data_IF_648193325944
#
_entry.id   IF_648193325944
#
_cell.length_a   1.000
_cell.length_b   1.000
_cell.length_c   1.000
_cell.angle_alpha   90.00
_cell.angle_beta   90.00
_cell.angle_gamma   90.00
#
_symmetry.space_group_name_H-M   'P 1'
#
loop_
_entity.id
_entity.type
_entity.pdbx_description
1 polymer ?
#
# COMPACT_ATOMS: atom_id res chain seq x y z
N UNK A 1 -17.97 11.15 0.18
CA UNK A 1 -16.95 10.09 0.34
C UNK A 1 -17.35 8.86 -0.33
N UNK A 2 -16.79 7.78 -1.14
CA UNK A 2 -17.59 6.77 -1.73
C UNK A 2 -16.91 5.36 -0.76
N UNK A 3 -17.52 5.45 0.30
CA UNK A 3 -17.26 4.24 1.28
C UNK A 3 -18.14 3.15 1.61
N UNK A 4 -17.34 1.83 1.20
CA UNK A 4 -18.73 0.77 1.72
C UNK A 4 -18.34 0.11 2.86
N UNK A 5 -19.37 -0.01 3.51
CA UNK A 5 -18.99 -0.55 5.40
C UNK A 5 -18.00 0.12 5.66
N UNK A 6 -18.32 0.97 5.93
CA UNK A 6 -16.89 1.86 7.23
C UNK A 6 -17.04 1.15 8.35
N UNK A 7 -15.79 0.50 9.10
CA UNK A 7 -15.95 0.85 10.30
C UNK A 7 -16.24 1.30 10.94
N UNK A 8 -16.77 1.42 12.26
CA UNK A 8 -17.02 2.74 13.72
C UNK A 8 -15.70 2.77 14.15
N UNK A 9 -14.26 2.06 13.77
CA UNK A 9 -13.03 2.39 14.78
C UNK A 9 -11.94 3.33 13.50
N UNK A 10 -12.48 3.48 12.31
CA UNK A 10 -11.74 4.18 11.61
C UNK A 10 -12.52 4.92 10.94
N UNK A 11 -11.83 6.40 11.28
CA UNK A 11 -12.12 7.48 9.73
C UNK A 11 -12.48 6.94 8.75
N UNK A 12 -13.75 7.76 8.24
CA UNK A 12 -14.42 7.34 6.59
C UNK A 12 -12.94 8.16 5.59
N UNK A 13 -12.25 9.61 6.50
CA UNK A 13 -11.23 9.98 5.57
C UNK A 13 -10.00 8.52 5.11
N UNK A 14 -10.01 7.78 6.34
CA UNK A 14 -8.92 6.65 5.90
C UNK A 14 -9.89 5.33 5.68
N UNK A 15 -10.56 5.02 5.20
CA UNK A 15 -11.26 3.85 4.34
C UNK A 15 -11.35 3.96 3.00
N UNK A 16 -10.68 2.95 2.17
CA UNK A 16 -10.26 2.88 1.00
C UNK A 16 -11.43 1.46 0.74
N UNK A 17 -11.81 1.36 -0.71
CA UNK A 17 -12.14 0.40 -1.29
C UNK A 17 -11.39 -0.88 -1.88
N UNK A 18 -10.23 -0.20 -2.18
CA UNK A 18 -9.20 -0.84 -2.71
C UNK A 18 -7.64 -0.75 -2.13
N UNK A 19 -7.41 -1.50 -1.05
CA UNK A 19 -6.36 -1.41 0.32
C UNK A 19 -5.22 -2.82 -0.43
N UNK A 20 -4.38 -2.77 -0.40
CA UNK A 20 -2.81 -3.89 -0.12
C UNK A 20 -2.07 -3.95 0.73
N UNK A 21 -2.71 -5.03 1.45
CA UNK A 21 -1.57 -5.26 2.75
C UNK A 21 0.16 -6.19 2.46
N UNK A 22 0.67 -5.85 2.56
CA UNK A 22 2.46 -6.40 2.03
C UNK A 22 2.73 -7.89 3.31
N UNK A 23 2.32 -6.87 4.33
CA UNK A 23 2.62 -7.71 5.69
C UNK A 23 1.44 -8.00 7.06
N UNK A 24 1.61 -9.21 7.64
CA UNK A 24 0.57 -9.49 8.76
C UNK A 24 0.68 -8.86 9.79
N UNK A 25 2.10 -8.27 10.34
CA UNK A 25 2.18 -7.55 11.62
C UNK A 25 2.97 -6.32 11.42
N UNK A 26 2.79 -5.35 12.20
CA UNK A 26 3.30 -4.02 12.18
C UNK A 26 4.23 -4.13 13.71
N UNK A 27 6.15 -3.79 13.12
CA UNK A 27 6.77 -3.16 14.32
C UNK A 27 6.58 -2.15 15.00
N UNK A 28 5.88 -1.73 14.43
CA UNK A 28 5.42 0.03 15.55
C UNK A 28 5.18 -0.12 16.36
N UNK A 29 4.01 -1.41 17.17
CA UNK A 29 3.28 -1.16 18.39
C UNK A 29 2.73 0.43 18.85
N UNK A 30 2.63 0.90 18.12
CA UNK A 30 1.74 2.02 18.81
C UNK A 30 0.80 1.99 19.83
N UNK A 31 0.37 2.39 20.54
CA UNK A 31 -0.29 2.72 21.48
C UNK A 31 -1.94 2.95 21.19
N UNK A 32 -2.04 3.83 20.22
CA UNK A 32 -3.39 4.43 19.96
C UNK A 32 -3.70 3.42 18.31
N UNK A 33 -3.13 2.15 18.22
CA UNK A 33 -2.87 1.47 17.01
C UNK A 33 -4.47 0.96 16.87
N UNK A 34 -5.48 1.34 16.52
CA UNK A 34 -7.01 0.68 15.47
C UNK A 34 -6.75 -0.63 14.96
N UNK A 35 -5.31 -0.84 14.49
CA UNK A 35 -5.54 -1.89 13.70
C UNK A 35 -5.02 -3.26 15.03
N UNK A 36 -4.65 -3.31 15.90
CA UNK A 36 -5.27 -4.07 16.90
C UNK A 36 -6.67 -4.92 17.18
N UNK A 37 -7.29 -3.99 16.57
CA UNK A 37 -8.94 -4.63 16.77
C UNK A 37 -9.61 -5.35 15.47
N UNK A 38 -8.37 -5.60 14.47
CA UNK A 38 -8.42 -5.63 13.26
C UNK A 38 -7.65 -7.17 12.96
N UNK A 39 -8.27 -7.90 12.35
CA UNK A 39 -7.44 -9.56 12.01
C UNK A 39 -6.58 -9.12 10.72
N UNK A 40 -5.35 -9.16 11.10
CA UNK A 40 -4.00 -8.95 9.74
C UNK A 40 -3.43 -10.18 8.90
N UNK A 41 -4.80 -10.66 8.59
CA UNK A 41 -4.66 -12.25 7.88
C UNK A 41 -4.16 -11.76 5.82
N UNK A 42 -2.70 -11.69 6.07
CA UNK A 42 -2.56 -11.65 4.42
C UNK A 42 -2.41 -12.67 4.06
N UNK A 43 -2.95 -13.10 2.57
CA UNK A 43 -2.34 -14.38 1.83
C UNK A 43 -2.25 -13.79 0.96
N UNK A 44 -1.22 -14.26 -0.07
CA UNK A 44 -0.71 -14.02 -0.94
C UNK A 44 -1.01 -12.86 -1.93
N UNK A 45 -0.99 -11.73 -1.35
CA UNK A 45 -1.46 -10.32 -1.74
C UNK A 45 -0.79 -9.86 -3.05
N UNK A 46 0.50 -9.90 -3.22
CA UNK A 46 1.22 -9.75 -4.08
C UNK A 46 1.40 -10.23 -6.02
N UNK A 47 0.55 -11.65 -5.75
CA UNK A 47 0.51 -11.93 -7.12
C UNK A 47 -0.93 -11.83 -7.25
N UNK A 48 -1.82 -11.52 -6.61
CA UNK A 48 -3.35 -11.49 -6.58
C UNK A 48 -3.41 -9.64 -6.97
N UNK A 49 -2.37 -8.94 -6.76
CA UNK A 49 -1.99 -7.63 -6.93
C UNK A 49 -1.77 -7.26 -8.33
N UNK A 50 -0.57 -8.35 -8.59
CA UNK A 50 -0.36 -7.93 -10.30
C UNK A 50 -1.23 -8.41 -10.70
N UNK A 51 -1.88 -9.45 -11.12
CA UNK A 51 -2.98 -10.00 -11.95
C UNK A 51 -4.12 -9.04 -11.55
N UNK A 52 -4.37 -8.45 -11.39
CA UNK A 52 -5.52 -7.28 -11.18
C UNK A 52 -4.66 -5.65 -11.89
N UNK A 53 -3.76 -5.87 -11.74
CA UNK A 53 -3.05 -4.38 -12.37
C UNK A 53 -2.57 -4.48 -13.80
N UNK A 54 -2.65 -6.36 -14.21
CA UNK A 54 -2.49 -6.76 -15.63
C UNK A 54 -3.74 -6.09 -15.83
N UNK A 55 -4.57 -6.69 -15.43
CA UNK A 55 -5.91 -6.85 -16.35
C UNK A 55 -6.61 -5.09 -16.51
N UNK A 56 -6.56 -4.66 -15.63
CA UNK A 56 -6.34 -3.06 -15.72
C UNK A 56 -6.15 -2.52 -16.82
N UNK A 57 -4.62 -2.63 -16.93
CA UNK A 57 -3.89 -1.76 -17.96
C UNK A 57 -4.02 -2.66 -19.13
N UNK A 58 -4.56 -4.12 -19.32
CA UNK A 58 -5.19 -4.92 -20.88
C UNK A 58 -5.94 -4.09 -21.33
N UNK A 59 -6.87 -3.63 -19.96
CA UNK A 59 -8.73 -3.71 -20.86
C UNK A 59 -8.28 -1.98 -20.69
N UNK A 60 -7.33 -1.29 -20.58
CA UNK A 60 -7.16 0.05 -20.96
C UNK A 60 -8.00 0.78 -19.12
N UNK A 61 -8.57 0.16 -18.34
CA UNK A 61 -8.75 0.63 -17.32
C UNK A 61 -8.61 1.79 -16.68
N UNK A 62 -9.24 3.10 -16.20
CA UNK A 62 -8.80 3.86 -14.91
C UNK A 62 -9.34 3.37 -13.93
N UNK A 63 -8.32 3.43 -12.41
CA UNK A 63 -8.60 2.64 -10.86
C UNK A 63 -8.43 4.05 -9.82
N UNK A 64 -9.30 4.20 -8.96
CA UNK A 64 -9.10 5.12 -7.97
C UNK A 64 -7.75 4.44 -7.31
N UNK A 65 -7.04 5.27 -6.38
CA UNK A 65 -5.47 4.47 -5.98
C UNK A 65 -5.98 3.60 -4.72
N UNK A 66 -4.90 2.43 -5.31
CA UNK A 66 -4.73 1.62 -3.90
C UNK A 66 -4.11 2.44 -2.80
N UNK A 67 -4.59 1.83 -1.26
CA UNK A 67 -4.08 2.40 -0.19
C UNK A 67 -3.18 1.06 0.19
N UNK A 68 -1.91 1.80 -0.12
CA UNK A 68 -0.50 0.82 0.49
C UNK A 68 -0.92 0.59 2.24
N UNK A 69 -0.86 -0.31 2.53
CA UNK A 69 -0.61 -0.78 4.08
C UNK A 69 -1.32 0.27 4.96
N UNK A 70 -2.96 -0.04 5.02
CA UNK A 70 -4.13 0.54 6.31
C UNK A 70 -3.96 0.06 7.72
N UNK A 71 -3.50 -1.44 7.54
CA UNK A 71 -3.40 -1.98 9.15
C UNK A 71 -1.92 -2.77 9.41
N UNK A 72 -1.08 -2.37 8.31
CA UNK A 72 0.50 -2.59 8.61
C UNK A 72 1.64 -1.24 8.38
N UNK A 73 2.61 -1.42 8.48
CA UNK A 73 3.48 -0.44 7.89
C UNK A 73 4.31 -1.07 6.60
N UNK A 74 4.17 -0.21 5.51
CA UNK A 74 5.41 -0.81 4.79
C UNK A 74 6.32 -1.37 4.60
N UNK A 75 7.20 0.22 5.39
CA UNK A 75 8.70 -0.17 5.30
C UNK A 75 9.04 -0.45 6.71
N UNK A 76 8.72 -1.45 7.56
CA UNK A 76 9.12 -1.87 8.57
C UNK A 76 10.55 -2.72 8.64
N UNK A 77 11.61 -2.96 9.35
CA UNK A 77 12.56 -3.49 9.45
C UNK A 77 12.72 -4.86 8.14
N UNK A 78 11.44 -5.42 8.42
CA UNK A 78 11.64 -6.61 7.70
C UNK A 78 11.37 -6.86 6.14
N UNK A 79 11.05 -5.50 5.90
CA UNK A 79 11.20 -4.75 4.13
C UNK A 79 12.42 -4.76 3.84
N UNK A 80 13.70 -4.76 4.73
CA UNK A 80 14.82 -4.53 3.65
C UNK A 80 15.51 -6.57 3.32
N UNK A 81 14.32 -7.52 4.45
CA UNK A 81 15.27 -8.82 3.92
C UNK A 81 13.73 -9.17 2.87
N UNK A 82 12.63 -8.67 3.30
CA UNK A 82 11.65 -9.57 1.91
C UNK A 82 11.22 -8.56 1.19
N UNK A 83 11.65 -7.71 0.76
CA UNK A 83 11.29 -6.12 -0.12
C UNK A 83 9.68 -6.53 -1.01
N UNK A 84 8.56 -6.57 -0.45
CA UNK A 84 7.53 -6.66 -0.36
C UNK A 84 6.67 -5.27 -1.63
N UNK A 85 6.91 -4.24 -0.18
CA UNK A 85 6.48 -3.01 -0.74
C UNK A 85 7.31 -2.43 -1.76
N UNK A 86 8.56 -3.24 -1.85
CA UNK A 86 9.42 -2.81 -3.27
C UNK A 86 8.99 -3.32 -4.47
N UNK A 87 8.06 -4.56 -4.14
CA UNK A 87 7.99 -5.24 -5.72
C UNK A 87 6.18 -4.70 -6.01
N UNK A 88 5.29 -4.17 -5.31
CA UNK A 88 4.32 -3.64 -5.19
C UNK A 88 4.48 -2.12 -5.89
N UNK A 89 5.69 -1.50 -5.36
CA UNK A 89 5.90 -0.04 -5.97
C UNK A 89 6.71 -0.34 -7.63
N UNK A 90 7.41 -1.09 -7.68
CA UNK A 90 7.34 -2.08 -9.10
C UNK A 90 6.21 -2.36 -10.02
N UNK A 91 5.68 -2.94 -9.30
CA UNK A 91 4.32 -3.00 -10.20
C UNK A 91 3.62 -2.01 -10.65
N UNK A 92 3.33 -1.48 -9.62
CA UNK A 92 2.61 -0.11 -10.02
C UNK A 92 3.29 0.83 -10.94
N UNK A 93 4.56 1.05 -10.80
CA UNK A 93 5.15 1.46 -11.84
C UNK A 93 4.77 1.07 -13.16
N UNK A 94 4.79 -0.26 -13.16
CA UNK A 94 4.38 -1.03 -14.56
C UNK A 94 3.56 -0.84 -15.19
N UNK A 95 2.74 -1.17 -14.71
CA UNK A 95 0.98 -0.87 -14.89
C UNK A 95 0.47 0.21 -15.00
N UNK A 96 0.99 1.41 -14.44
CA UNK A 96 0.56 3.00 -14.13
C UNK A 96 -0.75 2.93 -12.92
N UNK A 97 -0.54 1.89 -11.80
CA UNK A 97 -1.36 2.11 -11.07
C UNK A 97 -0.92 2.99 -9.27
N UNK A 98 -2.24 3.97 -9.58
CA UNK A 98 -2.08 4.69 -8.17
C UNK A 98 -2.35 4.10 -6.89
N UNK A 99 -1.05 4.64 -5.75
CA UNK A 99 -0.93 4.74 -4.83
C UNK A 99 -0.84 5.20 -3.69
N UNK A 100 -1.63 5.66 -2.56
CA UNK A 100 -1.38 6.35 -1.42
C UNK A 100 -0.76 5.43 -0.47
N UNK A 101 0.32 6.39 0.11
CA UNK A 101 1.42 5.03 1.08
C UNK A 101 1.29 6.58 2.27
N UNK A 102 1.10 5.83 3.52
CA UNK A 102 0.93 6.40 4.92
C UNK A 102 2.40 5.30 5.30
N UNK A 103 3.10 6.28 5.95
CA UNK A 103 4.49 5.79 6.51
C UNK A 103 5.03 6.42 7.72
N UNK A 104 5.45 5.89 9.21
CA UNK A 104 6.26 6.68 9.59
C UNK A 104 7.47 6.35 9.75
N UNK A 105 8.01 5.09 8.64
CA UNK A 105 9.31 4.94 9.02
C UNK A 105 9.97 5.46 8.19
N UNK A 106 11.18 5.63 8.38
CA UNK A 106 12.86 6.09 7.61
C UNK A 106 13.57 5.32 6.46
N UNK A 107 13.07 4.25 6.23
CA UNK A 107 13.02 3.20 5.32
C UNK A 107 13.17 3.62 4.01
N UNK A 108 11.29 3.95 3.45
CA UNK A 108 11.10 5.06 2.52
C UNK A 108 12.47 6.00 1.76
N UNK A 109 12.96 6.55 2.49
CA UNK A 109 13.76 7.45 2.35
C UNK A 109 15.25 6.83 1.59
N UNK A 110 15.30 5.35 1.87
CA UNK A 110 16.90 4.67 1.74
C UNK A 110 16.45 4.47 0.14
N UNK A 111 17.62 3.81 -0.36
CA UNK A 111 17.34 3.20 -1.83
C UNK A 111 17.42 1.64 -1.74
N UNK A 112 16.99 0.82 -2.42
CA UNK A 112 16.02 1.46 -3.67
C UNK A 112 14.60 2.12 -3.55
N UNK A 113 13.74 1.72 -2.31
CA UNK A 113 12.54 2.70 -2.20
C UNK A 113 12.51 4.23 -2.76
N UNK A 114 13.21 4.83 -2.56
CA UNK A 114 13.14 6.23 -2.53
C UNK A 114 13.01 6.37 -4.15
N UNK A 115 14.52 5.72 -4.77
CA UNK A 115 14.09 6.25 -6.60
C UNK A 115 12.66 5.43 -6.84
N UNK A 116 12.33 4.38 -6.33
CA UNK A 116 10.78 3.82 -7.32
C UNK A 116 9.98 4.74 -6.64
N UNK A 117 9.84 5.60 -5.80
CA UNK A 117 8.83 6.72 -5.37
C UNK A 117 9.14 7.78 -6.57
N UNK A 118 10.17 8.51 -6.41
CA UNK A 118 10.28 9.39 -7.28
C UNK A 118 9.97 9.10 -8.56
N UNK A 119 10.24 7.54 -8.99
CA UNK A 119 9.75 7.37 -10.81
C UNK A 119 8.30 7.37 -10.79
N UNK A 120 7.74 7.12 -9.44
CA UNK A 120 6.13 7.11 -9.63
C UNK A 120 5.39 8.30 -9.47
N UNK A 121 6.16 9.02 -8.47
CA UNK A 121 5.81 10.92 -8.15
C UNK A 121 6.02 11.55 -9.63
N UNK A 122 7.01 11.65 -10.31
CA UNK A 122 7.16 11.86 -11.57
C UNK A 122 6.21 11.63 -12.99
N UNK A 123 5.48 10.29 -12.85
CA UNK A 123 4.46 10.25 -13.41
C UNK A 123 2.59 10.30 -12.56
N UNK A 124 2.93 11.15 -11.15
CA UNK A 124 1.40 11.26 -10.94
C UNK A 124 0.57 10.05 -10.18
N UNK A 125 1.50 9.39 -10.05
CA UNK A 125 1.37 7.95 -9.50
C UNK A 125 0.90 7.61 -8.23
N UNK A 126 1.49 8.23 -7.22
CA UNK A 126 2.33 8.38 -5.67
C UNK A 126 1.84 9.60 -5.19
N UNK A 127 1.04 9.26 -3.95
CA UNK A 127 1.13 10.09 -2.94
C UNK A 127 1.24 9.71 -1.34
N UNK A 128 2.73 10.49 -1.37
CA UNK A 128 2.85 9.79 0.20
C UNK A 128 2.87 10.99 1.14
N UNK A 129 2.39 10.49 2.39
CA UNK A 129 1.99 11.51 3.52
C UNK A 129 2.68 10.62 4.79
#
# INVERSE_FOLDING_TARGET
MLVIGPSPYISTLCYSVLKIEPYDFCSLNCIYCYADWYSRKTRRIIREFEKVAKKLKKRNLKTIPFRLSTLTEPFQPIEQAKKLSLKILKISLKYSIPLIINTKSTIVMEDPWRSEILKLYDKSLVILR
#
